data_IF_060062379335
#
_entry.id   IF_060062379335
#
_cell.length_a   1.000
_cell.length_b   1.000
_cell.length_c   1.000
_cell.angle_alpha   90.00
_cell.angle_beta   90.00
_cell.angle_gamma   90.00
#
_symmetry.space_group_name_H-M   'P 1'
#
loop_
_entity.id
_entity.type
_entity.pdbx_description
1 polymer ?
#
# COMPACT_ATOMS: atom_id res chain seq x y z
N UNK A 1 -18.69 5.92 4.01
CA UNK A 1 -19.09 5.62 2.91
C UNK A 1 -17.93 5.86 2.17
N UNK A 2 -16.82 6.56 2.07
CA UNK A 2 -15.78 6.49 0.94
C UNK A 2 -14.99 5.02 1.59
N UNK A 3 -14.55 4.64 2.16
CA UNK A 3 -14.32 2.85 2.04
C UNK A 3 -14.87 2.40 1.44
N UNK A 4 -16.30 2.40 1.47
CA UNK A 4 -17.35 1.22 0.77
C UNK A 4 -17.20 1.46 -0.88
N UNK A 5 -17.32 2.95 -1.09
CA UNK A 5 -16.51 3.40 -2.06
C UNK A 5 -15.35 2.62 -2.66
N UNK A 6 -14.47 2.56 -2.28
CA UNK A 6 -13.42 2.26 -2.63
C UNK A 6 -13.57 0.54 -2.56
N UNK A 7 -13.99 -0.40 -1.53
CA UNK A 7 -14.31 -1.62 -1.97
C UNK A 7 -14.57 -1.75 -3.14
N UNK A 8 -15.96 -1.01 -3.24
CA UNK A 8 -16.73 -1.10 -4.71
C UNK A 8 -15.48 -1.14 -5.85
N UNK A 9 -15.15 -0.29 -5.67
CA UNK A 9 -14.17 -0.32 -7.41
C UNK A 9 -13.05 -1.47 -7.30
N UNK A 10 -12.69 -1.90 -6.30
CA UNK A 10 -11.47 -3.05 -6.14
C UNK A 10 -12.50 -4.54 -6.43
N UNK A 11 -13.55 -4.22 -6.37
CA UNK A 11 -14.71 -5.68 -6.70
C UNK A 11 -15.44 -5.71 -7.83
N UNK A 12 -15.37 -4.26 -8.14
CA UNK A 12 -15.84 -4.16 -9.78
C UNK A 12 -14.89 -3.25 -10.41
N UNK A 13 -13.61 -3.69 -11.01
CA UNK A 13 -12.89 -2.70 -11.43
C UNK A 13 -13.44 -2.13 -12.73
N UNK A 14 -13.89 -2.65 -13.81
CA UNK A 14 -14.57 -1.65 -14.74
C UNK A 14 -15.25 -0.89 -14.76
N UNK A 15 -15.46 -0.73 -13.71
CA UNK A 15 -16.68 0.40 -12.91
C UNK A 15 -15.67 1.37 -11.89
N UNK A 16 -14.63 0.91 -11.26
CA UNK A 16 -14.03 1.90 -10.95
C UNK A 16 -13.67 3.39 -10.58
N UNK A 17 -14.04 3.54 -11.88
CA UNK A 17 -14.13 5.20 -12.15
C UNK A 17 -15.39 5.53 -11.99
N UNK A 18 -16.14 4.92 -12.38
CA UNK A 18 -17.42 5.45 -12.07
C UNK A 18 -17.85 5.45 -10.65
N UNK A 19 -17.75 4.91 -10.55
CA UNK A 19 -17.81 4.13 -8.48
C UNK A 19 -17.39 6.16 -7.62
N UNK A 20 -15.96 5.74 -8.60
CA UNK A 20 -15.22 6.82 -7.66
C UNK A 20 -15.55 8.08 -7.66
N UNK A 21 -16.37 8.59 -9.18
CA UNK A 21 -16.22 9.83 -9.62
C UNK A 21 -18.04 10.39 -9.11
N UNK A 22 -19.06 9.41 -8.69
CA UNK A 22 -20.25 9.48 -8.61
C UNK A 22 -19.90 9.83 -6.51
N UNK A 23 -19.15 8.91 -6.01
CA UNK A 23 -18.99 9.20 -4.82
C UNK A 23 -18.24 10.64 -4.55
N UNK A 24 -17.23 11.17 -5.38
CA UNK A 24 -16.77 12.60 -5.24
C UNK A 24 -17.69 13.54 -5.55
N UNK A 25 -18.37 13.23 -6.41
CA UNK A 25 -20.20 14.48 -6.81
C UNK A 25 -20.87 14.03 -5.30
N UNK A 26 -21.14 13.54 -4.80
CA UNK A 26 -21.84 13.16 -3.28
C UNK A 26 -21.51 12.95 -2.25
N UNK A 27 -19.79 13.41 -1.90
CA UNK A 27 -19.29 13.89 -0.90
C UNK A 27 -19.15 14.91 -0.88
N UNK A 28 -20.08 16.05 0.09
CA UNK A 28 -19.77 17.54 0.65
C UNK A 28 -18.84 17.75 1.40
N UNK A 29 -18.06 16.84 2.34
CA UNK A 29 -17.31 17.42 3.26
C UNK A 29 -15.87 17.75 2.19
N UNK A 30 -15.18 18.90 2.65
CA UNK A 30 -14.16 19.41 1.60
C UNK A 30 -12.94 18.05 2.23
N UNK A 31 -12.64 17.65 3.20
CA UNK A 31 -11.47 16.77 3.74
C UNK A 31 -12.02 15.27 3.31
N UNK A 32 -13.22 15.23 3.49
CA UNK A 32 -13.09 13.57 2.78
C UNK A 32 -13.24 13.89 1.00
N UNK A 33 -13.61 15.19 0.71
CA UNK A 33 -13.41 14.81 -0.73
C UNK A 33 -11.65 15.14 -1.34
N UNK A 34 -10.81 15.32 -0.39
CA UNK A 34 -9.84 15.95 -0.55
C UNK A 34 -8.80 14.20 -0.55
N UNK A 35 -9.15 13.18 0.82
CA UNK A 35 -8.82 12.08 0.75
C UNK A 35 -9.17 11.44 -0.39
N UNK A 36 -10.76 11.34 -0.88
CA UNK A 36 -10.57 11.03 -1.91
C UNK A 36 -10.29 10.53 -2.94
N UNK A 37 -9.93 12.26 -3.15
CA UNK A 37 -9.51 11.93 -4.53
C UNK A 37 -7.71 12.10 -4.61
N UNK A 38 -7.23 11.64 -3.41
CA UNK A 38 -5.94 11.27 -3.30
C UNK A 38 -5.69 9.45 -3.70
N UNK A 39 -6.89 9.32 -2.80
CA UNK A 39 -6.83 7.59 -3.31
C UNK A 39 -7.05 7.32 -4.68
N UNK A 40 -7.74 7.98 -4.93
CA UNK A 40 -8.47 8.09 -6.38
C UNK A 40 -7.37 7.08 -7.67
N UNK A 41 -6.26 7.21 -8.27
CA UNK A 41 -5.30 6.83 -8.59
C UNK A 41 -4.82 5.59 -8.17
N UNK A 42 -4.62 5.31 -6.72
CA UNK A 42 -4.66 4.11 -6.22
C UNK A 42 -5.34 2.67 -6.26
N UNK A 43 -6.91 3.68 -6.87
CA UNK A 43 -8.29 2.77 -6.71
C UNK A 43 -7.99 1.95 -7.92
N UNK A 44 -7.88 2.78 -9.11
CA UNK A 44 -7.48 2.92 -10.53
C UNK A 44 -7.77 1.22 -11.31
N UNK A 45 -8.08 0.75 -11.89
CA UNK A 45 -8.25 -0.29 -12.83
C UNK A 45 -7.19 -0.57 -13.73
N UNK A 46 -6.50 0.77 -14.07
CA UNK A 46 -5.34 0.64 -15.11
C UNK A 46 -4.14 0.38 -13.83
N UNK A 47 -3.05 -0.55 -14.07
CA UNK A 47 -1.96 -0.78 -13.39
C UNK A 47 -1.01 0.71 -13.67
N UNK A 48 -1.21 0.75 -14.74
CA UNK A 48 -0.04 1.99 -15.35
C UNK A 48 -0.09 3.42 -14.07
N UNK A 49 -1.52 3.42 -13.95
CA UNK A 49 -2.12 4.89 -13.19
C UNK A 49 -1.67 4.70 -12.04
N UNK A 50 -2.33 3.33 -11.27
CA UNK A 50 -1.62 2.48 -10.11
C UNK A 50 0.04 2.64 -10.00
N UNK A 51 0.62 2.06 -10.85
CA UNK A 51 2.23 2.34 -10.52
C UNK A 51 2.78 3.57 -10.51
N UNK A 52 2.13 4.55 -11.49
CA UNK A 52 2.82 6.38 -11.46
C UNK A 52 2.12 6.88 -10.10
N UNK A 53 0.97 6.05 -9.36
CA UNK A 53 0.72 6.83 -8.46
C UNK A 53 1.44 6.72 -7.17
N UNK A 54 1.94 5.24 -7.37
CA UNK A 54 2.90 4.45 -6.00
C UNK A 54 4.16 5.03 -6.34
N UNK A 55 4.93 5.26 -7.25
CA UNK A 55 6.09 6.01 -7.61
C UNK A 55 6.10 7.42 -6.94
N UNK A 56 4.92 8.08 -6.92
CA UNK A 56 4.64 9.30 -5.99
C UNK A 56 4.45 9.32 -5.08
N UNK A 57 4.88 8.33 -4.32
CA UNK A 57 4.92 8.11 -2.83
C UNK A 57 6.66 8.17 -2.46
N UNK A 58 7.38 8.19 -3.42
CA UNK A 58 9.28 8.53 -3.13
C UNK A 58 9.17 10.34 -2.85
N UNK A 59 8.14 10.75 -2.75
CA UNK A 59 8.41 12.01 -2.75
C UNK A 59 8.04 11.90 -1.56
N UNK A 60 8.53 12.89 -0.34
CA UNK A 60 7.96 12.93 0.45
C UNK A 60 6.74 14.10 0.71
N UNK A 61 6.70 15.11 -0.09
CA UNK A 61 5.30 15.96 -0.02
C UNK A 61 4.12 15.38 -0.55
N UNK A 62 3.97 14.03 -1.01
CA UNK A 62 2.67 13.38 -1.40
C UNK A 62 3.08 12.33 -0.08
N UNK A 63 3.57 12.33 0.86
CA UNK A 63 3.32 11.77 2.16
C UNK A 63 2.92 12.22 3.34
N UNK A 64 2.95 13.61 3.28
CA UNK A 64 2.40 14.72 4.15
C UNK A 64 1.29 14.08 4.46
N UNK A 65 0.08 13.54 4.27
CA UNK A 65 -0.88 12.55 5.20
C UNK A 65 -1.04 11.23 5.18
N UNK A 66 -0.32 11.01 6.62
CA UNK A 66 0.21 9.71 6.48
C UNK A 66 -0.73 8.40 6.57
N UNK A 67 -2.04 8.82 7.23
CA UNK A 67 -3.24 8.19 6.78
C UNK A 67 -3.56 7.56 5.69
N UNK A 68 -3.49 8.90 4.91
CA UNK A 68 -4.03 8.42 3.37
C UNK A 68 -3.26 7.53 2.33
N UNK A 69 -1.56 7.72 3.16
CA UNK A 69 -0.85 7.07 2.79
C UNK A 69 -0.74 5.25 2.79
N UNK A 70 -1.17 5.14 4.25
CA UNK A 70 -1.42 3.67 4.87
C UNK A 70 -2.61 3.27 4.20
N UNK A 71 -3.89 3.89 3.99
CA UNK A 71 -4.52 3.47 3.15
C UNK A 71 -4.34 3.01 1.55
N UNK A 72 -3.64 4.40 0.88
CA UNK A 72 -3.40 3.79 -0.58
C UNK A 72 -2.84 2.68 -0.69
N UNK A 73 -1.67 2.56 0.19
CA UNK A 73 -1.36 1.43 -0.08
C UNK A 73 -1.65 0.38 0.48
N UNK A 74 -3.00 -0.38 1.25
CA UNK A 74 -3.74 -1.08 1.32
C UNK A 74 -4.39 -1.39 0.46
N UNK A 75 -5.06 -0.08 -0.29
CA UNK A 75 -5.86 -0.34 -1.42
C UNK A 75 -5.15 -1.16 -2.62
N UNK A 76 -3.43 -0.51 -2.75
CA UNK A 76 -2.72 -1.32 -3.69
C UNK A 76 -2.36 -2.58 -3.60
N UNK A 77 -2.51 -3.40 -2.34
CA UNK A 77 -2.24 -4.20 -2.05
C UNK A 77 -2.88 -5.33 -1.29
N UNK A 78 -4.47 -4.57 -1.46
CA UNK A 78 -5.77 -5.67 -1.28
C UNK A 78 -5.56 -6.98 -2.10
N UNK A 79 -5.76 -7.87 -1.34
CA UNK A 79 -6.01 -9.80 -1.34
C UNK A 79 -6.35 -9.68 -3.05
N UNK A 80 -7.88 -8.77 -3.31
CA UNK A 80 -8.16 -9.06 -4.85
C UNK A 80 -7.15 -8.30 -5.77
N UNK A 81 -6.10 -8.25 -5.95
CA UNK A 81 -4.81 -7.39 -6.21
C UNK A 81 -3.44 -7.99 -5.88
N UNK A 82 -3.60 -8.84 -5.41
CA UNK A 82 -2.33 -9.58 -4.46
C UNK A 82 -1.45 -10.02 -5.80
N UNK A 83 -1.56 -10.72 -6.67
CA UNK A 83 -1.30 -11.46 -7.71
C UNK A 83 -0.21 -10.18 -8.83
N UNK A 84 -1.20 -9.36 -8.92
CA UNK A 84 -0.41 -7.90 -9.58
C UNK A 84 0.63 -6.85 -9.12
N UNK A 85 -0.03 -6.96 -7.48
CA UNK A 85 1.09 -6.16 -6.76
C UNK A 85 2.08 -6.03 -6.00
N UNK A 86 2.62 -7.92 -6.04
CA UNK A 86 3.62 -8.07 -5.82
C UNK A 86 4.71 -7.73 -5.85
N UNK A 87 5.10 -6.60 -6.78
CA UNK A 87 6.23 -5.82 -7.63
C UNK A 87 6.14 -4.23 -6.77
N UNK A 88 5.30 -4.30 -5.80
CA UNK A 88 5.53 -2.93 -5.32
C UNK A 88 5.78 -3.89 -3.67
N UNK A 89 6.52 -4.58 -3.70
CA UNK A 89 6.87 -4.96 -1.99
C UNK A 89 8.11 -4.67 -1.92
N UNK A 90 9.29 -5.02 -2.97
CA UNK A 90 10.77 -4.54 -2.56
C UNK A 90 11.20 -2.81 -2.65
N UNK A 91 10.11 -2.10 -3.78
CA UNK A 91 10.27 -0.72 -3.70
C UNK A 91 9.73 -0.17 -2.06
N UNK A 92 8.71 -0.64 -1.72
CA UNK A 92 7.86 -0.58 -0.21
C UNK A 92 9.38 -0.59 0.77
N UNK A 93 10.06 -1.86 0.23
CA UNK A 93 11.12 -2.15 1.67
C UNK A 93 11.86 -0.76 1.76
N UNK A 94 12.50 -0.63 0.39
CA UNK A 94 13.57 0.26 0.11
C UNK A 94 13.07 1.39 0.50
N UNK A 95 12.12 1.95 0.69
CA UNK A 95 11.54 3.37 1.32
C UNK A 95 11.28 3.48 2.47
N UNK A 96 11.45 2.19 3.52
CA UNK A 96 11.31 2.00 5.18
C UNK A 96 12.03 3.13 5.79
N UNK A 97 13.55 3.51 5.13
CA UNK A 97 14.51 4.05 5.85
C UNK A 97 14.00 5.70 5.60
N UNK A 98 13.51 5.77 4.67
CA UNK A 98 13.17 7.06 4.34
C UNK A 98 12.18 8.06 5.01
N UNK A 99 10.62 6.88 4.93
CA UNK A 99 9.69 6.48 5.89
C UNK A 99 9.93 6.86 7.34
N UNK A 100 10.97 5.98 8.24
CA UNK A 100 11.08 6.31 9.55
C UNK A 100 11.85 7.76 9.77
N UNK A 101 12.92 8.17 8.60
CA UNK A 101 13.32 9.58 9.03
C UNK A 101 12.37 10.66 8.82
N UNK A 102 11.31 10.55 8.07
CA UNK A 102 10.62 11.54 6.84
C UNK A 102 9.21 11.28 7.94
N UNK A 103 8.62 10.65 8.55
CA UNK A 103 7.17 10.42 9.37
C UNK A 103 7.32 9.84 10.52
N UNK A 104 6.26 10.11 11.31
CA UNK A 104 5.64 10.03 12.65
C UNK A 104 6.49 8.47 12.88
N UNK A 105 6.47 8.32 14.55
CA UNK A 105 7.08 7.25 14.73
C UNK A 105 6.36 6.17 14.55
N UNK A 106 4.94 5.97 14.15
CA UNK A 106 4.50 5.04 14.01
C UNK A 106 4.04 4.14 12.44
N UNK A 107 4.30 5.46 11.51
CA UNK A 107 4.55 5.19 10.35
C UNK A 107 5.13 4.72 9.22
N UNK A 108 6.36 3.99 10.06
CA UNK A 108 6.88 2.87 8.90
C UNK A 108 6.44 1.45 9.32
N UNK A 109 5.30 1.21 10.49
CA UNK A 109 5.13 0.10 10.63
C UNK A 109 3.61 -0.43 10.21
N UNK A 110 2.83 0.54 9.87
CA UNK A 110 1.53 0.87 9.75
C UNK A 110 1.61 1.38 8.04
N UNK A 111 2.67 1.14 7.38
CA UNK A 111 3.26 1.71 5.87
C UNK A 111 3.37 0.17 5.56
N UNK A 112 4.29 -0.63 6.10
CA UNK A 112 5.05 -2.18 5.57
C UNK A 112 3.87 -3.33 5.96
N UNK A 113 2.93 -2.47 7.21
CA UNK A 113 1.72 -3.90 7.29
C UNK A 113 0.71 -3.88 6.61
N UNK A 114 0.35 -2.61 5.84
CA UNK A 114 -0.38 -2.04 4.58
C UNK A 114 0.29 -2.70 3.31
N UNK A 115 1.17 -2.75 3.04
CA UNK A 115 1.68 -3.32 1.57
C UNK A 115 1.77 -4.99 1.96
N UNK A 116 2.13 -5.58 3.12
CA UNK A 116 2.06 -7.31 2.78
C UNK A 116 1.01 -7.94 3.50
N UNK A 117 0.35 -6.87 4.12
CA UNK A 117 -0.94 -8.14 4.86
C UNK A 117 -1.98 -8.56 3.51
N UNK A 118 -1.99 -8.05 2.76
CA UNK A 118 -3.04 -8.49 1.55
C UNK A 118 -2.21 -10.02 0.71
N UNK A 119 -1.01 -10.06 1.19
CA UNK A 119 -0.47 -11.31 0.20
C UNK A 119 0.19 -12.25 1.52
N UNK A 120 -0.40 -13.65 0.41
CA UNK A 120 -0.19 -14.77 0.98
C UNK A 120 0.36 -15.92 0.09
N UNK A 121 1.02 -15.13 -1.65
CA UNK A 121 1.80 -16.16 -2.09
C UNK A 121 3.17 -16.34 -1.48
N UNK A 122 3.79 -17.14 -2.22
CA UNK A 122 4.93 -17.97 -2.29
C UNK A 122 5.93 -16.94 -3.27
N UNK A 123 5.84 -15.95 -3.84
CA UNK A 123 6.39 -15.35 -4.34
C UNK A 123 6.43 -14.22 -3.97
N UNK A 124 5.33 -13.46 -2.66
CA UNK A 124 5.46 -12.30 -2.03
C UNK A 124 6.37 -12.49 -0.75
N UNK A 125 6.56 -13.65 -0.46
CA UNK A 125 7.11 -14.30 0.34
C UNK A 125 8.86 -14.17 0.20
N UNK A 126 9.45 -14.73 -0.67
CA UNK A 126 10.05 -14.20 -1.90
C UNK A 126 10.86 -13.13 -1.72
N UNK A 127 9.90 -11.98 -2.16
CA UNK A 127 10.38 -10.59 -1.80
C UNK A 127 10.76 -10.21 -0.91
N UNK A 128 9.77 -10.78 0.33
CA UNK A 128 10.30 -10.05 1.48
C UNK A 128 11.69 -10.71 2.13
N UNK A 129 12.10 -11.91 1.99
CA UNK A 129 13.09 -13.17 2.24
C UNK A 129 14.45 -12.53 1.24
N UNK A 130 14.12 -12.33 -0.29
CA UNK A 130 15.12 -11.87 -0.83
C UNK A 130 15.97 -10.43 -0.85
N UNK A 131 14.77 -9.51 0.08
CA UNK A 131 15.18 -7.83 0.45
C UNK A 131 16.13 -8.40 1.34
N UNK A 132 15.61 -8.94 2.63
CA UNK A 132 16.30 -9.22 4.30
C UNK A 132 17.75 -9.98 3.83
N UNK A 133 17.46 -10.65 2.81
CA UNK A 133 19.15 -11.19 2.94
C UNK A 133 19.91 -10.58 1.84
N UNK A 134 19.46 -9.69 0.87
CA UNK A 134 19.94 -8.91 0.05
C UNK A 134 21.01 -7.85 0.79
N UNK A 135 20.28 -7.25 2.30
CA UNK A 135 20.36 -6.10 2.86
C UNK A 135 20.62 -6.65 4.37
N UNK A 136 22.02 -6.98 4.50
CA UNK A 136 22.18 -7.56 5.68
C UNK A 136 22.47 -6.11 6.73
N UNK A 137 22.34 -5.20 6.42
CA UNK A 137 22.62 -4.21 7.29
C UNK A 137 21.41 -3.16 7.04
N UNK A 138 20.10 -3.43 7.16
CA UNK A 138 19.20 -3.03 7.51
C UNK A 138 19.06 -2.64 8.25
N UNK A 139 18.41 -1.44 9.04
CA UNK A 139 17.86 -1.06 10.71
C UNK A 139 17.47 -2.16 11.28
N UNK A 140 17.85 -2.56 12.76
CA UNK A 140 17.27 -3.74 13.23
C UNK A 140 16.00 -3.66 13.87
N UNK A 141 15.90 -1.90 13.76
CA UNK A 141 14.18 -2.05 14.46
C UNK A 141 13.06 -1.62 13.12
N UNK A 142 13.85 -1.20 11.92
CA UNK A 142 13.27 -1.66 10.76
C UNK A 142 12.89 -2.96 10.34
N UNK A 143 13.88 -4.02 10.20
CA UNK A 143 13.88 -5.85 10.49
C UNK A 143 12.76 -6.19 10.94
N UNK A 144 12.57 -5.65 12.12
CA UNK A 144 11.64 -6.30 13.40
C UNK A 144 10.39 -6.00 12.63
N UNK A 145 9.87 -4.75 12.46
CA UNK A 145 8.53 -4.36 11.98
C UNK A 145 7.98 -5.14 10.40
N UNK A 146 9.06 -5.35 9.64
CA UNK A 146 8.87 -6.10 8.35
C UNK A 146 8.70 -7.67 8.80
N UNK A 147 9.69 -8.31 9.79
CA UNK A 147 8.90 -9.42 10.06
C UNK A 147 8.03 -9.77 10.71
N UNK A 148 7.40 -8.60 11.98
CA UNK A 148 6.10 -8.80 12.22
C UNK A 148 5.25 -8.74 11.21
N UNK A 149 5.57 -7.76 10.48
CA UNK A 149 4.43 -7.48 9.17
C UNK A 149 4.21 -8.77 8.25
N UNK A 150 5.06 -9.55 8.00
CA UNK A 150 5.07 -10.75 7.04
C UNK A 150 5.63 -11.85 8.07
N UNK A 151 5.31 -11.99 9.22
CA UNK A 151 4.76 -13.37 10.00
C UNK A 151 3.74 -14.24 9.19
N UNK A 152 2.82 -13.74 9.41
CA UNK A 152 1.41 -14.77 8.47
C UNK A 152 2.14 -15.15 7.23
N UNK A 153 2.45 -14.07 6.32
CA UNK A 153 2.91 -14.27 4.98
C UNK A 153 3.89 -15.40 4.91
N UNK A 154 5.14 -15.42 6.07
CA UNK A 154 6.26 -16.48 6.08
C UNK A 154 5.88 -17.78 6.60
N UNK A 155 5.18 -17.55 7.52
CA UNK A 155 4.65 -19.42 8.87
C UNK A 155 4.04 -19.63 7.39
N UNK A 156 3.07 -19.43 6.31
CA UNK A 156 2.25 -20.08 5.16
C UNK A 156 3.08 -20.84 4.34
N UNK A 157 4.19 -20.30 4.03
CA UNK A 157 5.28 -20.97 3.22
C UNK A 157 6.29 -22.25 4.22
N UNK A 158 5.59 -22.66 4.97
CA UNK A 158 6.61 -23.75 5.63
C UNK A 158 6.03 -25.31 5.42
N UNK A 159 7.07 -25.93 4.71
CA UNK A 159 6.81 -27.22 4.25
C UNK A 159 5.27 -27.98 4.74
#
# INVERSE_FOLDING_TARGET
MIDLAATLALLLPQQAGEIIDSQLMKTLNPDRKKRLKYLQPFLSADIRVRDTAFESLFETENRGVEPWVVDAVRYLNHPLRAKESTHYITPSLELLEEIQKTGDIFFPRQFITAVISGHQSPTAAYYVKKFLLEHPNFPYRLKNKVLMAADLLLATQKP
#
